data_IF_030266456328
#
_entry.id   IF_030266456328
#
_cell.length_a   1.000
_cell.length_b   1.000
_cell.length_c   1.000
_cell.angle_alpha   90.00
_cell.angle_beta   90.00
_cell.angle_gamma   90.00
#
_symmetry.space_group_name_H-M   'P 1'
#
loop_
_entity.id
_entity.type
_entity.pdbx_description
1 polymer ?
#
# COMPACT_ATOMS: atom_id res chain seq x y z
N UNK A 1 -27.71 -2.87 -29.94
CA UNK A 1 -26.90 -3.47 -29.21
C UNK A 1 -27.26 -3.11 -27.64
N UNK A 2 -27.28 -4.41 -27.62
CA UNK A 2 -27.82 -4.16 -25.85
C UNK A 2 -27.41 -5.32 -25.30
N UNK A 3 -26.13 -5.43 -25.34
CA UNK A 3 -25.84 -7.27 -24.85
C UNK A 3 -24.32 -6.68 -24.08
N UNK A 4 -23.72 -5.40 -24.16
CA UNK A 4 -22.39 -5.32 -23.79
C UNK A 4 -22.86 -4.61 -21.85
N UNK A 5 -23.86 -3.77 -21.77
CA UNK A 5 -23.93 -3.11 -20.41
C UNK A 5 -24.08 -4.65 -19.34
N UNK A 6 -25.21 -5.45 -19.94
CA UNK A 6 -25.40 -6.68 -18.97
C UNK A 6 -24.17 -7.79 -18.70
N UNK A 7 -22.95 -7.63 -19.54
CA UNK A 7 -22.04 -8.05 -19.50
C UNK A 7 -21.11 -7.79 -18.87
N UNK A 8 -21.15 -6.13 -18.71
CA UNK A 8 -19.96 -5.74 -17.85
C UNK A 8 -20.56 -5.74 -16.35
N UNK A 9 -21.85 -5.88 -16.03
CA UNK A 9 -22.03 -5.95 -14.20
C UNK A 9 -22.16 -7.33 -14.15
N UNK A 10 -22.56 -8.19 -14.67
CA UNK A 10 -22.26 -9.80 -14.34
C UNK A 10 -20.39 -10.27 -14.14
N UNK A 11 -19.62 -9.53 -14.85
CA UNK A 11 -18.29 -9.17 -14.81
C UNK A 11 -18.18 -8.63 -13.24
N UNK A 12 -18.45 -7.89 -12.94
CA UNK A 12 -17.94 -6.76 -11.76
C UNK A 12 -18.67 -7.92 -10.17
N UNK A 13 -19.67 -8.51 -10.42
CA UNK A 13 -20.09 -8.86 -9.22
C UNK A 13 -19.46 -10.74 -9.44
N UNK A 14 -18.73 -11.10 -10.08
CA UNK A 14 -18.26 -12.19 -10.01
C UNK A 14 -16.59 -11.87 -9.43
N UNK A 15 -16.15 -11.12 -10.04
CA UNK A 15 -15.05 -10.45 -9.43
C UNK A 15 -15.23 -10.09 -7.66
N UNK A 16 -15.88 -9.57 -7.96
CA UNK A 16 -16.67 -9.06 -6.10
C UNK A 16 -16.90 -10.25 -5.26
N UNK A 17 -17.30 -10.81 -5.73
CA UNK A 17 -17.43 -12.40 -5.44
C UNK A 17 -16.23 -13.02 -5.19
N UNK A 18 -15.27 -13.07 -6.06
CA UNK A 18 -14.23 -14.28 -6.03
C UNK A 18 -13.05 -13.08 -4.64
N UNK A 19 -13.37 -11.89 -4.49
CA UNK A 19 -12.76 -10.67 -3.79
C UNK A 19 -13.27 -11.34 -1.89
N UNK A 20 -14.78 -11.49 -2.13
CA UNK A 20 -15.26 -11.98 -0.60
C UNK A 20 -14.82 -13.51 -0.41
N UNK A 21 -14.63 -14.45 -1.12
CA UNK A 21 -14.38 -15.68 -1.21
C UNK A 21 -12.90 -15.53 -0.37
N UNK A 22 -11.96 -15.17 -1.20
CA UNK A 22 -10.36 -14.78 -0.49
C UNK A 22 -10.27 -13.79 0.78
N UNK A 23 -10.99 -13.20 0.78
CA UNK A 23 -10.93 -12.18 2.54
C UNK A 23 -11.96 -13.15 3.15
N UNK A 24 -12.89 -14.12 3.14
CA UNK A 24 -13.26 -14.95 3.97
C UNK A 24 -12.12 -16.12 4.80
N UNK A 25 -11.46 -15.97 3.80
CA UNK A 25 -9.91 -17.35 4.43
C UNK A 25 -8.98 -16.43 5.20
N UNK A 26 -9.12 -15.06 5.39
CA UNK A 26 -8.90 -14.03 6.77
C UNK A 26 -9.88 -14.04 7.62
N UNK A 27 -10.86 -14.49 7.67
CA UNK A 27 -11.91 -14.10 8.57
C UNK A 27 -12.62 -12.84 8.81
N UNK A 28 -12.30 -12.15 7.20
CA UNK A 28 -12.90 -10.96 6.64
C UNK A 28 -14.37 -11.20 6.48
N UNK A 29 -15.34 -11.11 6.82
CA UNK A 29 -17.13 -11.32 6.30
C UNK A 29 -17.36 -9.28 6.20
N UNK A 30 -17.86 -9.36 5.05
CA UNK A 30 -19.38 -8.45 4.98
C UNK A 30 -19.77 -8.06 5.69
N UNK A 31 -19.73 -6.74 6.99
CA UNK A 31 -20.98 -6.59 7.94
C UNK A 31 -22.16 -5.60 7.13
N UNK A 32 -22.94 -5.42 7.56
CA UNK A 32 -24.19 -4.52 6.93
C UNK A 32 -23.44 -2.81 6.86
N UNK A 33 -24.23 -2.67 5.70
CA UNK A 33 -23.22 -1.50 5.28
C UNK A 33 -24.22 -0.57 6.16
N UNK A 34 -23.32 0.40 6.64
CA UNK A 34 -23.53 1.35 7.79
C UNK A 34 -23.92 2.62 7.08
N UNK A 35 -24.07 3.71 7.54
CA UNK A 35 -24.80 4.87 7.08
C UNK A 35 -23.39 5.58 6.41
N UNK A 36 -22.27 5.45 6.35
CA UNK A 36 -20.84 6.25 6.24
C UNK A 36 -20.35 4.98 5.35
N UNK A 37 -21.40 3.99 4.55
CA UNK A 37 -21.01 3.32 3.25
C UNK A 37 -21.12 4.21 2.40
N UNK A 38 -20.23 4.50 1.11
CA UNK A 38 -20.70 4.91 -0.08
C UNK A 38 -21.15 4.20 -0.98
N UNK A 39 -22.53 5.00 -1.27
CA UNK A 39 -23.58 4.59 -1.84
C UNK A 39 -23.28 4.49 -3.42
N UNK A 40 -22.07 5.70 -4.06
CA UNK A 40 -21.88 6.31 -5.35
C UNK A 40 -20.27 6.58 -5.64
N UNK A 41 -19.90 5.82 -6.52
CA UNK A 41 -18.83 6.33 -7.31
C UNK A 41 -18.88 7.05 -7.91
N UNK A 42 -19.80 7.45 -9.30
CA UNK A 42 -20.02 7.54 -10.38
C UNK A 42 -18.84 8.75 -10.99
N UNK A 43 -18.91 9.85 -10.01
CA UNK A 43 -18.26 10.95 -9.88
C UNK A 43 -16.86 11.38 -9.68
N UNK A 44 -15.80 12.26 -9.97
CA UNK A 44 -14.67 12.21 -9.54
C UNK A 44 -14.45 12.73 -8.23
N UNK A 45 -15.61 13.26 -8.13
CA UNK A 45 -15.78 14.26 -6.54
C UNK A 45 -15.95 13.41 -5.53
N UNK A 46 -16.82 12.13 -5.51
CA UNK A 46 -17.13 11.05 -5.05
C UNK A 46 -16.32 10.32 -4.51
N UNK A 47 -15.51 9.82 -5.80
CA UNK A 47 -14.71 9.19 -5.89
C UNK A 47 -13.53 9.53 -4.83
N UNK A 48 -13.34 10.78 -5.31
CA UNK A 48 -11.48 11.51 -4.56
C UNK A 48 -12.36 11.73 -2.64
N UNK A 49 -13.41 11.86 -2.44
CA UNK A 49 -14.09 11.53 -1.23
C UNK A 49 -14.10 10.72 -0.24
N UNK A 50 -14.01 9.76 -1.20
CA UNK A 50 -13.88 8.14 -0.42
C UNK A 50 -12.53 8.24 -0.44
N UNK A 51 -11.88 8.64 -1.11
CA UNK A 51 -10.00 8.03 -0.86
C UNK A 51 -9.75 8.80 0.17
N UNK A 52 -9.88 9.90 0.33
CA UNK A 52 -9.98 10.95 1.60
C UNK A 52 -10.40 10.31 3.06
N UNK A 53 -11.86 9.55 2.88
CA UNK A 53 -12.26 9.26 3.73
C UNK A 53 -11.86 8.09 4.69
N UNK A 54 -11.33 6.90 3.70
CA UNK A 54 -10.41 5.71 3.96
C UNK A 54 -9.22 6.05 4.58
N UNK A 55 -8.24 7.30 3.75
CA UNK A 55 -7.09 7.83 4.65
C UNK A 55 -7.19 8.40 5.79
N UNK A 56 -8.44 8.88 6.00
CA UNK A 56 -8.69 9.98 7.38
C UNK A 56 -8.67 9.03 8.39
N UNK A 57 -9.67 7.52 7.90
CA UNK A 57 -9.84 6.58 9.04
C UNK A 57 -8.60 5.55 9.42
N UNK A 58 -8.07 5.09 8.11
CA UNK A 58 -6.97 4.58 8.52
C UNK A 58 -6.28 5.34 9.13
N UNK A 59 -5.46 6.79 9.10
CA UNK A 59 -4.64 7.35 9.99
C UNK A 59 -4.76 7.68 11.70
N UNK A 60 -6.52 7.81 11.25
CA UNK A 60 -7.09 7.95 13.01
C UNK A 60 -6.10 6.58 13.60
N UNK A 61 -7.18 5.47 12.89
CA UNK A 61 -6.33 4.20 13.54
C UNK A 61 -5.21 4.25 13.65
N UNK A 62 -4.21 4.20 13.27
CA UNK A 62 -3.04 4.35 13.72
C UNK A 62 -2.66 5.43 14.76
N UNK A 63 -3.13 6.07 14.56
CA UNK A 63 -2.49 7.29 15.76
C UNK A 63 -3.53 7.00 17.34
N UNK A 64 -4.70 5.86 17.39
CA UNK A 64 -5.05 5.80 18.38
C UNK A 64 -4.51 4.64 18.91
N UNK A 65 -4.46 3.29 17.81
CA UNK A 65 -3.40 2.20 18.44
C UNK A 65 -2.09 2.79 18.96
N UNK A 66 -1.59 3.99 18.29
CA UNK A 66 0.16 4.28 18.68
C UNK A 66 -0.24 4.57 20.10
N UNK A 67 -1.14 5.64 20.29
CA UNK A 67 -1.49 6.47 21.70
C UNK A 67 -1.75 5.65 22.92
N UNK A 68 -1.94 4.24 22.48
CA UNK A 68 -2.79 3.38 23.84
C UNK A 68 -1.46 2.57 24.36
N UNK A 69 -0.41 2.76 23.42
CA UNK A 69 0.61 2.00 24.11
C UNK A 69 1.93 2.57 24.80
N UNK A 70 3.03 2.65 25.20
CA UNK A 70 3.89 2.97 26.31
C UNK A 70 4.91 3.71 25.78
N UNK A 71 5.30 4.15 26.18
CA UNK A 71 6.24 5.41 25.49
C UNK A 71 8.29 4.64 24.95
N UNK A 72 8.05 4.24 23.43
CA UNK A 72 9.14 3.51 23.70
C UNK A 72 8.80 2.62 22.36
N UNK A 73 7.31 2.46 22.40
CA UNK A 73 6.57 1.21 21.46
C UNK A 73 5.82 1.73 20.33
N UNK A 74 5.80 2.75 20.51
CA UNK A 74 4.55 3.93 19.23
C UNK A 74 5.04 4.06 17.86
N UNK A 75 6.04 4.36 17.65
CA UNK A 75 6.33 4.15 16.26
C UNK A 75 7.10 2.64 15.76
N UNK A 76 7.19 2.03 16.76
CA UNK A 76 7.29 0.54 16.34
C UNK A 76 5.52 -0.33 15.69
N UNK A 77 4.54 0.42 16.33
CA UNK A 77 3.41 0.13 16.27
C UNK A 77 3.01 0.80 14.97
N UNK A 78 3.09 2.33 14.39
CA UNK A 78 3.29 2.67 13.59
C UNK A 78 3.93 2.31 12.29
N UNK A 79 5.34 1.48 12.54
CA UNK A 79 5.91 0.94 11.47
C UNK A 79 5.11 -0.69 10.93
N UNK A 80 4.88 -0.58 11.85
CA UNK A 80 4.29 -2.03 11.84
C UNK A 80 2.54 -1.92 10.88
N UNK A 81 1.77 -0.99 11.34
CA UNK A 81 0.83 -0.61 10.81
C UNK A 81 1.62 -0.28 8.89
N UNK A 82 2.26 0.78 8.81
CA UNK A 82 2.53 0.87 7.34
C UNK A 82 2.37 -0.15 6.91
N UNK A 83 3.33 -1.84 7.27
CA UNK A 83 3.74 -2.55 6.52
C UNK A 83 2.22 -3.69 6.02
N UNK A 84 1.20 -3.54 7.30
CA UNK A 84 -0.14 -3.84 7.74
C UNK A 84 -0.68 -3.22 6.04
N UNK A 85 -0.62 -2.22 6.11
CA UNK A 85 -1.44 -1.04 4.74
C UNK A 85 -0.76 -1.60 3.78
N UNK A 86 0.18 -1.41 3.46
CA UNK A 86 1.10 -1.60 2.12
C UNK A 86 0.50 -2.95 1.69
N UNK A 87 0.36 -4.85 2.79
CA UNK A 87 0.38 -5.51 2.18
C UNK A 87 -1.54 -5.73 1.58
N UNK A 88 -2.18 -5.20 2.45
CA UNK A 88 -3.39 -4.45 2.08
C UNK A 88 -3.54 -3.99 0.69
N UNK A 89 -3.03 -3.07 0.21
CA UNK A 89 -2.78 -2.36 -0.90
C UNK A 89 -2.65 -3.76 -2.19
N UNK A 90 -1.51 -4.15 -1.89
CA UNK A 90 -1.46 -5.04 -2.79
C UNK A 90 -2.15 -5.83 -2.95
N UNK A 91 -2.48 -6.50 -1.72
CA UNK A 91 -4.12 -7.91 -1.56
C UNK A 91 -5.35 -7.22 -2.57
N UNK A 92 -5.39 -5.79 -2.49
CA UNK A 92 -6.36 -5.18 -3.41
C UNK A 92 -6.25 -5.30 -4.58
N UNK A 93 -5.13 -4.72 -4.92
CA UNK A 93 -4.38 -4.41 -6.30
C UNK A 93 -4.62 -5.92 -7.29
N UNK A 94 -4.24 -7.02 -6.66
CA UNK A 94 -4.35 -8.26 -7.09
C UNK A 94 -5.44 -8.87 -7.59
N UNK A 95 -6.07 -8.30 -7.17
CA UNK A 95 -7.94 -8.59 -7.37
C UNK A 95 -8.61 -7.96 -8.65
N UNK A 96 -7.62 -6.78 -8.83
CA UNK A 96 -8.35 -5.99 -10.19
C UNK A 96 -7.97 -6.30 -11.48
N UNK A 97 -8.84 -6.55 -12.53
CA UNK A 97 -8.49 -6.82 -14.02
C UNK A 97 -7.10 -6.58 -14.74
N UNK A 98 -6.03 -6.79 -14.84
CA UNK A 98 -5.03 -6.47 -15.43
C UNK A 98 -4.76 -5.16 -16.35
N UNK A 99 -6.16 -4.23 -16.80
CA UNK A 99 -6.15 -2.91 -17.50
C UNK A 99 -6.47 -1.89 -15.83
N UNK A 100 -7.09 -2.60 -15.06
CA UNK A 100 -7.83 -1.36 -13.74
C UNK A 100 -6.49 -1.76 -12.85
N UNK A 101 -5.91 -2.56 -12.73
CA UNK A 101 -4.57 -2.43 -11.57
C UNK A 101 -3.50 -0.99 -11.71
N UNK A 102 -4.19 -0.26 -11.61
CA UNK A 102 -2.92 0.84 -11.02
C UNK A 102 -2.16 0.92 -10.31
N UNK A 103 -2.28 0.15 -9.46
CA UNK A 103 -0.87 -0.03 -8.42
C UNK A 103 0.37 -1.04 -9.05
N UNK A 104 -0.16 -1.61 -10.40
CA UNK A 104 0.58 -2.28 -10.93
C UNK A 104 2.39 -1.67 -11.13
N UNK A 105 1.68 -0.63 -12.09
CA UNK A 105 2.73 0.17 -12.49
C UNK A 105 3.81 0.83 -11.73
N UNK A 106 3.16 1.38 -10.19
CA UNK A 106 3.93 1.64 -8.86
C UNK A 106 4.65 0.88 -8.23
N UNK A 107 3.71 -0.34 -7.92
CA UNK A 107 4.71 -1.47 -7.31
C UNK A 107 5.66 -1.37 -8.04
N UNK A 108 6.06 -1.99 -9.76
CA UNK A 108 6.92 -2.11 -10.01
C UNK A 108 7.93 -0.88 -10.67
N UNK A 109 7.53 0.42 -10.54
CA UNK A 109 8.54 1.23 -10.31
C UNK A 109 8.96 1.04 -9.32
N UNK A 110 8.38 1.16 -7.79
CA UNK A 110 9.63 0.75 -6.50
C UNK A 110 10.28 -0.25 -6.69
N UNK A 111 9.97 -1.83 -6.90
CA UNK A 111 10.40 -2.65 -7.00
C UNK A 111 11.69 -2.14 -8.11
N UNK A 112 11.76 -1.74 -8.83
CA UNK A 112 13.05 -0.85 -9.83
C UNK A 112 13.77 0.02 -8.96
N UNK A 113 13.10 0.74 -7.76
CA UNK A 113 14.21 1.87 -7.18
C UNK A 113 14.85 1.06 -6.32
N UNK A 114 13.97 -0.08 -6.18
CA UNK A 114 14.71 -1.32 -5.11
C UNK A 114 16.00 -1.77 -5.99
N UNK A 115 15.75 -2.44 -7.05
CA UNK A 115 16.89 -2.77 -7.94
C UNK A 115 18.51 -1.90 -8.03
N UNK A 116 18.07 -0.49 -7.58
CA UNK A 116 19.29 0.14 -7.84
C UNK A 116 20.29 0.47 -7.02
N UNK A 117 20.50 -0.38 -5.59
CA UNK A 117 21.59 0.09 -4.97
C UNK A 117 22.08 -1.27 -3.92
N UNK A 118 22.38 -2.22 -5.61
CA UNK A 118 22.90 -2.96 -4.99
C UNK A 118 24.60 -3.04 -5.79
N UNK A 119 24.85 -1.62 -6.69
CA UNK A 119 26.14 -2.02 -6.83
C UNK A 119 26.99 -0.46 -6.52
N UNK A 120 26.75 0.02 -5.47
CA UNK A 120 27.04 1.32 -4.60
C UNK A 120 27.58 0.89 -3.30
N UNK A 121 27.86 0.11 -3.08
CA UNK A 121 28.32 -0.44 -1.63
C UNK A 121 29.95 -1.57 -1.77
N UNK A 122 30.28 -1.49 -2.98
CA UNK A 122 31.61 -2.09 -3.37
C UNK A 122 32.66 -1.46 -4.29
N UNK A 123 32.79 -0.29 -3.36
CA UNK A 123 33.98 0.04 -3.63
C UNK A 123 35.09 0.19 -2.47
N UNK A 124 35.99 -1.01 -2.62
CA UNK A 124 36.74 -1.19 -1.92
C UNK A 124 37.37 -0.65 -0.45
N UNK A 125 37.31 -0.76 0.60
CA UNK A 125 38.45 -0.94 1.80
C UNK A 125 39.58 -1.35 1.40
N UNK A 126 40.54 -0.74 1.24
CA UNK A 126 42.38 -1.37 1.15
C UNK A 126 42.79 0.45 0.53
N UNK A 127 44.51 0.73 1.08
CA UNK A 127 44.82 0.95 2.17
C UNK A 127 45.13 1.78 2.94
N UNK A 128 46.28 1.57 3.97
CA UNK A 128 47.49 2.45 4.44
C UNK A 128 48.22 3.61 3.74
N UNK A 129 48.29 4.73 4.33
CA UNK A 129 49.73 4.94 4.85
C UNK A 129 50.12 6.18 5.68
N UNK A 130 50.42 5.99 6.77
CA UNK A 130 50.71 7.44 7.42
C UNK A 130 51.71 7.61 7.68
N UNK A 131 52.68 8.34 6.62
CA UNK A 131 54.20 9.11 7.23
C UNK A 131 54.31 10.90 6.79
N UNK A 132 53.96 11.37 7.99
CA UNK A 132 55.55 12.02 8.84
C UNK A 132 55.81 13.36 8.05
N UNK A 133 56.41 14.18 8.97
CA UNK A 133 57.27 15.30 9.46
C UNK A 133 58.15 15.69 7.68
N UNK A 134 58.03 17.13 7.65
CA UNK A 134 59.47 18.12 7.44
C UNK A 134 59.16 19.37 7.18
N UNK A 135 60.30 20.50 7.83
CA UNK A 135 59.49 21.70 6.89
C UNK A 135 60.43 22.03 5.55
N UNK A 136 60.48 23.38 5.45
CA UNK A 136 61.48 23.95 4.26
C UNK A 136 61.57 23.80 3.58
N UNK A 137 61.01 24.99 2.47
CA UNK A 137 62.05 25.96 1.74
C UNK A 137 61.09 27.41 1.72
#
# INVERSE_FOLDING_TARGET
MCGEFEEEDYIDDQLFGRLLQMASKYGVSPVQADETTPSDLSTQEARSSYMSGLFQAGLTRAVNDANNLAMGERMDAVAGQAIAFARLAGFLAGQLPPGADVLRPVIDALMEGHREPAEWGVSAHDHHHQHDHAHQH
#
